data_IF_695240024778
#
_entry.id   IF_695240024778
#
_cell.length_a   1.000
_cell.length_b   1.000
_cell.length_c   1.000
_cell.angle_alpha   90.00
_cell.angle_beta   90.00
_cell.angle_gamma   90.00
#
_symmetry.space_group_name_H-M   'P 1'
#
loop_
_entity.id
_entity.type
_entity.pdbx_description
1 polymer ?
#
# COMPACT_ATOMS: atom_id res chain seq x y z
N UNK A 1 9.99 -15.04 38.32
CA UNK A 1 9.09 -14.01 38.01
C UNK A 1 9.78 -12.99 37.40
N UNK A 2 9.88 -12.83 36.16
CA UNK A 2 10.18 -12.04 35.07
C UNK A 2 8.77 -10.67 34.33
N UNK A 3 9.45 -9.95 34.80
CA UNK A 3 8.79 -8.41 34.74
C UNK A 3 9.15 -8.05 32.79
N UNK A 4 7.56 -8.55 32.46
CA UNK A 4 7.48 -7.74 31.29
C UNK A 4 7.45 -6.64 31.26
N UNK A 5 8.83 -6.03 30.31
CA UNK A 5 8.61 -4.13 29.89
C UNK A 5 7.87 -4.05 28.76
N UNK A 6 6.57 -3.41 29.88
CA UNK A 6 5.55 -2.62 28.18
C UNK A 6 6.17 -1.41 27.63
N UNK A 7 6.95 -1.25 26.58
CA UNK A 7 7.43 -0.03 25.85
C UNK A 7 6.16 0.81 25.56
N UNK A 8 5.44 1.74 25.83
CA UNK A 8 4.69 2.52 25.60
C UNK A 8 5.44 3.48 24.38
N UNK A 9 5.25 3.49 23.18
CA UNK A 9 5.84 4.40 22.02
C UNK A 9 4.66 5.64 21.83
N UNK A 10 4.84 6.36 22.81
CA UNK A 10 4.44 7.50 21.92
C UNK A 10 5.07 8.40 21.15
N UNK A 11 4.87 8.23 20.06
CA UNK A 11 5.36 8.78 18.70
C UNK A 11 4.62 9.83 18.53
N UNK A 12 5.15 11.00 18.95
CA UNK A 12 4.60 12.32 18.83
C UNK A 12 5.29 13.45 17.70
N UNK A 13 4.45 13.19 16.36
CA UNK A 13 5.11 13.66 15.18
C UNK A 13 5.02 15.08 15.46
N UNK A 14 6.16 16.13 15.68
CA UNK A 14 5.44 17.53 15.54
C UNK A 14 6.00 18.06 13.59
N UNK A 15 4.90 18.44 13.13
CA UNK A 15 5.62 19.02 11.90
C UNK A 15 4.87 20.27 12.03
N UNK A 16 5.23 21.01 12.61
CA UNK A 16 5.25 22.59 12.28
C UNK A 16 5.18 23.69 11.00
N UNK A 17 4.14 23.54 10.31
CA UNK A 17 3.76 24.94 9.29
C UNK A 17 2.34 25.53 9.09
N UNK A 18 2.43 26.54 9.75
CA UNK A 18 1.22 26.93 10.04
C UNK A 18 0.08 27.39 8.30
N UNK A 19 -0.95 27.01 8.93
CA UNK A 19 -2.14 27.00 7.82
C UNK A 19 -3.38 26.63 8.30
N UNK A 20 -4.64 27.23 7.91
CA UNK A 20 -5.56 26.75 9.57
C UNK A 20 -5.93 25.68 9.56
N UNK A 21 -6.34 25.21 10.80
CA UNK A 21 -6.26 23.93 11.34
C UNK A 21 -7.48 22.95 10.86
N UNK A 22 -6.53 22.12 10.52
CA UNK A 22 -7.35 20.72 10.38
C UNK A 22 -6.60 19.92 11.30
N UNK A 23 -7.26 19.90 12.22
CA UNK A 23 -6.85 18.67 13.41
C UNK A 23 -6.52 17.20 12.80
N UNK A 24 -5.61 16.62 12.37
CA UNK A 24 -5.27 15.40 12.69
C UNK A 24 -5.78 14.69 13.41
N UNK A 25 -6.55 13.50 13.33
CA UNK A 25 -6.86 12.46 14.38
C UNK A 25 -5.57 11.87 14.52
N UNK A 26 -5.10 12.36 15.92
CA UNK A 26 -3.87 11.55 16.20
C UNK A 26 -4.46 10.41 17.12
N UNK A 27 -4.98 9.23 16.48
CA UNK A 27 -5.27 8.08 17.16
C UNK A 27 -4.07 7.41 17.98
N UNK A 28 -4.28 6.79 19.01
CA UNK A 28 -3.64 5.72 19.71
C UNK A 28 -3.59 4.67 19.44
N UNK A 29 -2.19 3.78 18.68
CA UNK A 29 -2.15 2.43 18.19
C UNK A 29 -1.22 1.95 19.22
N UNK A 30 -2.16 0.50 19.31
CA UNK A 30 -1.65 -0.51 20.15
C UNK A 30 -1.70 -1.78 19.11
N UNK A 31 -0.98 -2.79 19.40
CA UNK A 31 -0.96 -3.51 18.37
C UNK A 31 0.39 -4.53 19.33
N UNK A 32 0.10 -5.52 19.60
CA UNK A 32 0.77 -6.68 19.94
C UNK A 32 1.82 -7.18 19.73
N UNK A 33 2.93 -7.25 19.18
CA UNK A 33 4.04 -8.24 17.80
C UNK A 33 4.80 -8.55 18.79
N UNK A 34 5.15 -10.14 18.97
CA UNK A 34 6.28 -10.98 19.27
C UNK A 34 7.05 -11.63 17.78
N UNK A 35 8.09 -12.40 18.50
CA UNK A 35 8.64 -13.06 17.23
C UNK A 35 7.75 -14.25 16.85
N UNK A 36 7.53 -14.26 16.23
CA UNK A 36 6.82 -15.56 15.27
C UNK A 36 7.42 -16.85 16.05
N UNK A 37 6.49 -17.27 16.81
CA UNK A 37 6.90 -18.89 17.92
C UNK A 37 6.32 -20.38 16.36
N UNK A 38 5.56 -20.43 15.43
CA UNK A 38 4.92 -21.40 14.88
C UNK A 38 6.70 -21.71 14.13
N UNK A 39 6.46 -23.07 12.87
CA UNK A 39 7.29 -23.10 12.20
C UNK A 39 6.83 -22.19 10.91
N UNK A 40 7.84 -22.13 10.19
CA UNK A 40 7.76 -21.13 8.91
C UNK A 40 8.40 -22.38 7.95
N UNK A 41 7.66 -23.26 6.98
CA UNK A 41 8.33 -24.22 5.96
C UNK A 41 8.46 -23.56 4.68
N UNK A 42 9.66 -22.83 4.44
CA UNK A 42 9.58 -23.00 3.40
C UNK A 42 8.79 -23.43 2.03
N UNK A 43 8.57 -22.72 0.87
CA UNK A 43 7.95 -22.84 -0.10
C UNK A 43 6.01 -23.35 0.40
N UNK A 44 6.03 -22.73 1.53
CA UNK A 44 4.30 -22.64 1.97
C UNK A 44 4.09 -20.94 2.44
N UNK A 45 2.36 -21.14 2.06
CA UNK A 45 2.03 -19.96 2.95
C UNK A 45 1.42 -19.78 4.35
N UNK A 46 2.14 -18.79 4.99
CA UNK A 46 1.93 -19.17 6.87
C UNK A 46 0.09 -17.53 6.69
N UNK A 47 -0.63 -18.07 7.83
CA UNK A 47 -1.60 -17.94 7.40
C UNK A 47 -1.74 -17.39 9.16
N UNK A 48 -1.82 -15.83 9.21
CA UNK A 48 -2.10 -15.21 10.89
C UNK A 48 -2.85 -14.08 10.47
N UNK A 49 -2.93 -13.39 11.58
CA UNK A 49 -3.86 -12.49 12.34
C UNK A 49 -3.12 -11.61 13.13
N UNK A 50 -3.25 -10.56 12.84
CA UNK A 50 -2.81 -9.46 13.08
C UNK A 50 -3.76 -8.68 14.19
N UNK A 51 -3.70 -8.55 15.52
CA UNK A 51 -4.56 -7.85 16.74
C UNK A 51 -3.98 -6.57 16.97
N UNK A 52 -5.11 -5.54 16.76
CA UNK A 52 -4.72 -4.21 16.64
C UNK A 52 -5.56 -3.47 17.62
N UNK A 53 -5.49 -2.10 18.17
CA UNK A 53 -6.48 -1.18 18.98
C UNK A 53 -6.07 0.06 18.32
N UNK A 54 -7.30 0.73 18.26
CA UNK A 54 -7.15 2.22 17.99
C UNK A 54 -8.35 2.51 18.08
N UNK A 55 -7.80 3.99 18.87
CA UNK A 55 -8.43 5.12 20.00
C UNK A 55 -9.37 3.63 20.79
N UNK A 56 -9.05 2.95 21.36
CA UNK A 56 -9.62 1.85 22.64
C UNK A 56 -10.27 0.92 21.71
N UNK A 57 -10.82 1.37 20.48
CA UNK A 57 -11.73 0.00 19.42
C UNK A 57 -10.51 -1.14 19.20
N UNK A 58 -10.60 -2.66 19.20
CA UNK A 58 -9.68 -3.85 18.60
C UNK A 58 -10.38 -3.74 17.18
N UNK A 59 -9.26 -4.60 16.95
CA UNK A 59 -9.85 -5.12 15.50
C UNK A 59 -8.44 -6.35 15.23
N UNK A 60 -9.21 -7.44 14.16
CA UNK A 60 -8.30 -8.44 13.49
C UNK A 60 -8.33 -8.49 12.04
N UNK A 61 -6.95 -8.48 11.80
CA UNK A 61 -6.64 -8.34 10.37
C UNK A 61 -5.97 -9.82 9.74
N UNK A 62 -6.73 -10.89 9.05
CA UNK A 62 -5.89 -11.83 8.27
C UNK A 62 -5.09 -11.14 7.41
N UNK A 63 -3.83 -12.21 7.72
CA UNK A 63 -2.78 -12.01 6.68
C UNK A 63 -2.28 -13.46 6.24
N UNK A 64 -1.53 -13.26 5.29
CA UNK A 64 -0.91 -14.19 4.27
C UNK A 64 0.15 -13.96 4.20
N UNK A 65 1.12 -15.04 4.25
CA UNK A 65 2.60 -14.79 3.86
C UNK A 65 3.51 -16.04 3.35
N UNK A 66 3.54 -15.31 2.22
CA UNK A 66 4.58 -16.53 1.32
C UNK A 66 5.91 -16.41 1.57
N UNK A 67 7.00 -17.59 1.97
CA UNK A 67 7.91 -17.81 2.19
C UNK A 67 8.85 -18.65 1.02
N UNK A 68 9.18 -18.22 0.29
CA UNK A 68 9.80 -18.89 -0.97
C UNK A 68 10.80 -19.82 -0.44
N UNK A 69 11.30 -21.14 -1.46
CA UNK A 69 11.67 -21.97 -1.19
C UNK A 69 13.15 -22.04 -0.37
N UNK A 70 13.49 -20.97 -0.71
CA UNK A 70 15.36 -20.59 -0.49
C UNK A 70 15.35 -19.71 0.91
N UNK A 71 13.97 -19.15 1.61
CA UNK A 71 13.90 -18.71 2.19
C UNK A 71 15.08 -19.09 3.69
N UNK A 72 15.37 -18.28 4.55
CA UNK A 72 16.10 -18.78 5.39
C UNK A 72 15.90 -17.19 6.89
N UNK A 73 16.14 -17.68 8.28
CA UNK A 73 15.67 -16.66 8.89
C UNK A 73 16.86 -15.69 9.13
N UNK A 74 17.89 -15.67 8.77
CA UNK A 74 19.36 -15.37 8.97
C UNK A 74 19.76 -13.96 8.02
N UNK A 75 18.90 -13.92 7.04
CA UNK A 75 19.18 -12.96 5.72
C UNK A 75 18.08 -11.95 5.89
N UNK A 76 18.57 -10.68 5.30
CA UNK A 76 17.35 -9.61 5.07
C UNK A 76 17.04 -10.30 4.00
N UNK A 77 15.69 -10.39 3.67
CA UNK A 77 14.36 -10.63 2.90
C UNK A 77 13.69 -9.97 1.90
N UNK A 78 14.34 -9.81 0.70
CA UNK A 78 12.65 -8.81 -0.46
C UNK A 78 11.98 -9.41 0.21
N UNK A 79 10.72 -8.10 -0.09
CA UNK A 79 9.72 -8.31 0.63
C UNK A 79 8.43 -7.38 0.17
N UNK A 80 7.29 -8.03 -1.01
CA UNK A 80 6.84 -7.94 -1.54
C UNK A 80 4.86 -7.64 -0.58
N UNK A 81 4.82 -6.23 -0.32
CA UNK A 81 3.54 -6.13 0.33
C UNK A 81 2.64 -5.87 -1.22
N UNK A 82 1.82 -6.60 -1.03
CA UNK A 82 0.94 -6.79 -2.00
C UNK A 82 -0.90 -6.14 -1.37
N UNK A 83 -1.27 -5.42 -1.65
CA UNK A 83 -2.51 -4.57 -1.37
C UNK A 83 -3.53 -4.95 -2.71
N UNK A 84 -4.82 -5.67 -1.70
CA UNK A 84 -6.06 -5.58 -3.11
C UNK A 84 -7.22 -4.80 -3.29
N UNK A 85 -7.51 -4.88 -4.32
CA UNK A 85 -8.98 -3.79 -4.85
C UNK A 85 -10.19 -4.12 -3.54
N UNK A 86 -10.63 -3.02 -3.89
CA UNK A 86 -11.95 -3.18 -2.81
C UNK A 86 -13.01 -4.05 -2.48
N UNK A 87 -13.17 -4.61 -1.75
CA UNK A 87 -13.81 -5.39 -0.98
C UNK A 87 -13.17 -6.43 -1.22
N UNK A 88 -11.76 -6.91 -1.33
CA UNK A 88 -11.33 -7.66 -1.67
C UNK A 88 -10.56 -8.51 -0.49
N UNK A 89 -9.46 -9.65 -0.24
CA UNK A 89 -8.81 -9.95 0.62
C UNK A 89 -7.80 -10.60 0.39
N UNK A 90 -6.93 -10.87 1.93
CA UNK A 90 -5.56 -11.77 1.42
C UNK A 90 -5.64 -13.07 0.58
N UNK A 91 -6.76 -13.51 -0.21
CA UNK A 91 -7.19 -14.42 -0.90
C UNK A 91 -6.63 -14.19 -2.27
N UNK A 92 -6.97 -12.98 -2.65
CA UNK A 92 -7.22 -12.28 -4.12
C UNK A 92 -5.97 -12.42 -4.84
N UNK A 93 -5.02 -12.12 -4.21
CA UNK A 93 -3.66 -12.25 -5.30
C UNK A 93 -3.50 -13.76 -5.49
N UNK A 94 -3.06 -14.44 -3.90
CA UNK A 94 -2.89 -16.39 -4.58
C UNK A 94 -3.74 -16.74 -4.89
N UNK A 95 -5.12 -16.62 -5.31
CA UNK A 95 -5.88 -17.48 -5.81
C UNK A 95 -6.71 -17.13 -7.04
N UNK A 96 -5.96 -15.48 -7.72
CA UNK A 96 -6.34 -15.51 -9.14
C UNK A 96 -4.81 -14.89 -10.29
N UNK A 97 -3.57 -15.48 -9.25
CA UNK A 97 -2.48 -14.96 -9.93
C UNK A 97 -1.09 -15.68 -9.63
N UNK A 98 -0.28 -16.25 -10.83
CA UNK A 98 0.89 -16.63 -10.75
C UNK A 98 2.07 -15.97 -9.55
N UNK A 99 1.37 -15.88 -8.60
CA UNK A 99 2.09 -15.07 -7.60
C UNK A 99 3.38 -16.04 -6.68
N UNK A 100 2.69 -17.44 -6.33
CA UNK A 100 3.77 -18.11 -6.06
C UNK A 100 5.03 -18.46 -7.03
N UNK A 101 5.10 -18.72 -8.19
CA UNK A 101 5.74 -19.32 -9.05
C UNK A 101 6.56 -18.12 -9.54
N UNK A 102 5.89 -16.59 -9.06
CA UNK A 102 6.93 -15.59 -9.26
C UNK A 102 7.74 -15.27 -8.14
N UNK A 103 7.06 -15.30 -6.95
CA UNK A 103 8.45 -15.24 -5.92
C UNK A 103 9.07 -16.17 -5.40
N UNK A 104 8.77 -17.91 -6.26
CA UNK A 104 10.13 -19.01 -6.11
C UNK A 104 11.18 -17.80 -7.46
N UNK A 105 10.91 -17.40 -7.96
CA UNK A 105 11.40 -17.38 -9.42
C UNK A 105 12.51 -15.62 -9.18
N UNK A 106 11.75 -14.86 -8.20
CA UNK A 106 12.70 -13.39 -7.68
C UNK A 106 13.05 -13.94 -6.53
N UNK A 107 12.64 -15.18 -5.76
CA UNK A 107 12.90 -15.17 -4.47
C UNK A 107 12.41 -13.95 -3.22
N UNK A 108 11.71 -13.82 -3.44
CA UNK A 108 11.02 -12.36 -2.99
C UNK A 108 9.75 -13.09 -2.17
N UNK A 109 9.59 -12.63 -0.80
CA UNK A 109 8.10 -13.01 0.44
C UNK A 109 7.35 -12.41 0.33
N UNK A 110 5.68 -12.54 0.00
CA UNK A 110 4.80 -11.81 -0.67
C UNK A 110 3.88 -11.92 0.66
N UNK A 111 3.46 -10.84 1.10
CA UNK A 111 2.42 -10.21 2.08
C UNK A 111 1.19 -9.60 1.31
N UNK A 112 0.01 -10.70 1.66
CA UNK A 112 -0.95 -10.09 1.41
C UNK A 112 -1.92 -9.57 3.12
N UNK A 113 -2.11 -8.42 3.26
CA UNK A 113 -3.59 -8.59 4.08
C UNK A 113 -4.85 -8.32 3.44
N UNK A 114 -5.92 -8.36 4.60
CA UNK A 114 -7.42 -8.21 4.38
C UNK A 114 -8.10 -7.44 4.66
N UNK A 115 -7.63 -6.25 3.97
CA UNK A 115 -8.28 -4.78 4.28
C UNK A 115 -9.82 -4.41 3.87
N UNK A 116 -10.79 -5.27 3.29
CA UNK A 116 -11.73 -5.15 2.70
C UNK A 116 -12.05 -3.82 2.03
N UNK A 117 -13.09 -3.50 2.45
CA UNK A 117 -13.48 -1.87 1.53
C UNK A 117 -12.65 -0.44 1.80
N UNK A 118 -11.46 -0.55 1.87
CA UNK A 118 -10.68 1.11 2.51
C UNK A 118 -10.11 1.32 0.65
N UNK A 119 -10.04 2.12 1.18
CA UNK A 119 -9.45 3.05 -0.12
C UNK A 119 -8.07 3.38 0.38
N UNK A 120 -7.86 2.61 1.14
CA UNK A 120 -6.14 3.44 1.73
C UNK A 120 -6.21 4.78 2.23
N UNK A 121 -7.65 5.30 2.80
CA UNK A 121 -7.10 6.62 3.14
C UNK A 121 -6.41 7.13 4.67
N UNK A 122 -5.99 7.95 4.83
CA UNK A 122 -5.16 8.35 6.09
C UNK A 122 -6.14 8.87 6.96
N UNK A 123 -7.45 9.13 7.20
CA UNK A 123 -8.12 9.79 7.79
C UNK A 123 -10.05 9.27 7.69
N UNK A 124 -10.49 9.39 8.38
CA UNK A 124 -12.07 9.55 8.59
C UNK A 124 -12.16 10.22 9.04
N UNK A 125 -13.32 11.58 8.24
CA UNK A 125 -14.34 12.47 8.61
C UNK A 125 -15.39 12.47 9.16
N UNK A 126 -16.20 13.23 9.88
CA UNK A 126 -17.43 12.28 10.71
C UNK A 126 -18.35 12.58 9.24
N UNK A 127 -18.22 12.74 7.98
CA UNK A 127 -19.31 12.43 7.08
C UNK A 127 -18.61 11.17 6.05
N UNK A 128 -17.58 10.54 7.02
CA UNK A 128 -17.34 9.06 6.11
C UNK A 128 -18.39 7.91 6.55
N UNK A 129 -18.63 7.43 5.49
CA UNK A 129 -19.38 6.37 5.59
C UNK A 129 -19.15 5.27 5.06
N UNK A 130 -17.73 5.26 4.70
CA UNK A 130 -17.32 3.57 4.07
C UNK A 130 -16.03 3.64 4.91
N UNK A 131 -16.09 2.68 6.08
CA UNK A 131 -14.67 2.72 7.04
C UNK A 131 -14.48 1.19 7.05
N UNK A 132 -13.39 0.36 6.57
CA UNK A 132 -12.78 -1.06 6.55
C UNK A 132 -12.64 -1.33 8.02
N UNK A 133 -12.34 -0.20 8.92
CA UNK A 133 -12.03 -1.17 10.18
C UNK A 133 -11.85 0.33 11.20
N UNK A 134 -11.62 0.24 12.82
CA UNK A 134 -11.96 1.52 13.23
C UNK A 134 -9.72 2.52 12.92
N UNK A 135 -9.23 1.91 11.96
CA UNK A 135 -7.89 2.82 11.76
C UNK A 135 -8.21 3.04 10.39
N UNK A 136 -7.81 4.06 9.60
CA UNK A 136 -7.56 4.46 8.18
C UNK A 136 -6.69 3.48 7.63
N UNK A 137 -6.97 2.99 6.42
CA UNK A 137 -6.66 2.07 6.06
C UNK A 137 -5.01 2.18 5.52
N UNK A 138 -4.75 3.50 5.15
CA UNK A 138 -3.46 3.88 5.06
C UNK A 138 -2.32 3.92 6.21
N UNK A 139 -3.10 4.24 7.13
CA UNK A 139 -2.17 4.04 8.69
C UNK A 139 -2.06 3.00 9.06
N UNK A 140 -3.29 2.03 8.65
CA UNK A 140 -2.79 0.61 9.26
C UNK A 140 -1.47 0.17 8.63
N UNK A 141 -1.58 -0.10 6.97
CA UNK A 141 -0.08 -0.67 6.64
C UNK A 141 1.26 0.19 7.05
N UNK A 142 1.80 1.68 7.60
CA UNK A 142 2.75 1.90 7.75
C UNK A 142 2.76 2.04 9.12
N UNK A 143 1.64 1.94 10.48
CA UNK A 143 1.85 2.03 11.68
C UNK A 143 1.07 0.60 12.19
N UNK A 144 1.09 -0.49 11.54
CA UNK A 144 0.77 -1.64 12.12
C UNK A 144 1.82 -2.86 11.10
N UNK A 145 1.12 -2.75 10.31
CA UNK A 145 1.46 -4.19 9.13
C UNK A 145 2.99 -4.08 8.69
N UNK A 146 3.52 -2.95 8.35
CA UNK A 146 5.12 -2.99 8.46
C UNK A 146 6.11 -3.27 10.25
N UNK A 147 5.55 -2.80 10.71
CA UNK A 147 6.17 -2.50 12.32
C UNK A 147 6.21 -4.35 12.55
N UNK A 148 4.37 -4.55 12.71
CA UNK A 148 4.41 -5.87 12.63
C UNK A 148 5.15 -6.85 11.52
N UNK A 149 5.51 -6.81 10.49
CA UNK A 149 5.95 -8.06 9.57
C UNK A 149 8.02 -7.71 10.28
N UNK A 150 8.46 -6.47 10.98
CA UNK A 150 9.63 -6.49 11.03
C UNK A 150 9.82 -6.82 12.62
N UNK A 151 8.38 -7.22 13.17
CA UNK A 151 9.12 -7.62 14.64
C UNK A 151 8.47 -9.18 14.50
N UNK A 152 7.66 -9.50 14.01
CA UNK A 152 7.08 -10.78 14.12
C UNK A 152 8.14 -11.66 13.21
N UNK A 153 8.25 -11.81 11.77
CA UNK A 153 8.70 -12.00 10.72
C UNK A 153 10.21 -11.92 10.59
N UNK A 154 10.56 -10.32 10.66
CA UNK A 154 12.17 -9.57 10.15
C UNK A 154 11.89 -9.60 8.85
N UNK A 155 10.67 -8.94 8.34
CA UNK A 155 9.95 -9.10 6.47
C UNK A 155 10.33 -7.41 6.49
N UNK A 156 10.57 -6.75 5.54
CA UNK A 156 10.02 -5.28 5.43
C UNK A 156 11.22 -4.51 6.60
N UNK A 157 12.26 -5.00 6.60
CA UNK A 157 12.97 -4.88 7.80
C UNK A 157 14.26 -3.39 7.12
N UNK A 158 14.56 -3.19 6.07
CA UNK A 158 15.00 -2.50 5.25
C UNK A 158 13.88 -1.57 4.19
N UNK A 159 14.51 -0.56 3.70
CA UNK A 159 13.60 0.18 2.86
C UNK A 159 14.31 -0.33 1.32
N UNK A 160 15.09 -0.40 0.92
CA UNK A 160 15.55 -0.98 -0.40
C UNK A 160 15.54 -2.70 -0.57
N UNK A 161 15.22 -3.61 0.37
CA UNK A 161 14.40 -4.52 0.46
C UNK A 161 12.57 -5.27 0.69
N UNK A 162 12.50 -3.61 0.40
CA UNK A 162 10.53 -3.72 0.50
C UNK A 162 10.21 -2.90 -0.55
N UNK A 163 9.01 -3.52 -1.16
CA UNK A 163 8.28 -3.21 -2.38
C UNK A 163 6.73 -3.35 -1.93
N UNK A 164 5.96 -2.17 -2.50
CA UNK A 164 4.97 -2.77 -1.97
C UNK A 164 3.99 -2.09 -3.55
N UNK A 165 3.13 -2.99 -3.51
CA UNK A 165 2.01 -3.08 -5.18
C UNK A 165 0.45 -2.97 -4.46
N UNK A 166 -0.49 -3.18 -5.54
CA UNK A 166 -1.61 -3.53 -5.49
C UNK A 166 -2.90 -2.93 -6.49
N UNK A 167 -3.37 -3.38 -7.31
CA UNK A 167 -4.65 -3.39 -8.05
C UNK A 167 -6.03 -2.33 -7.37
N UNK A 168 -6.48 -1.51 -8.66
CA UNK A 168 -7.74 -0.65 -8.39
C UNK A 168 -7.14 0.27 -6.66
N UNK A 169 -8.24 0.05 -6.10
CA UNK A 169 -8.09 0.90 -4.81
C UNK A 169 -6.65 0.84 -3.80
N UNK A 170 -5.77 -0.80 -4.51
CA UNK A 170 -4.97 -1.18 -4.29
C UNK A 170 -3.46 -0.66 -4.63
N UNK A 171 -3.65 -0.38 -5.90
CA UNK A 171 -2.68 0.37 -6.79
C UNK A 171 -2.77 1.77 -6.50
N UNK A 172 -3.61 2.42 -6.15
CA UNK A 172 -3.58 3.92 -5.58
C UNK A 172 -2.77 3.73 -3.98
N UNK A 173 -3.53 2.68 -3.34
CA UNK A 173 -3.24 2.45 -1.83
C UNK A 173 -1.54 2.72 -1.66
N UNK A 174 -1.19 1.52 -2.94
CA UNK A 174 0.68 1.28 -2.79
C UNK A 174 1.49 2.82 -3.18
N UNK A 175 0.75 3.60 -4.28
CA UNK A 175 1.52 4.79 -4.07
C UNK A 175 0.94 5.59 -3.03
N UNK A 176 0.39 6.18 -2.83
CA UNK A 176 0.05 6.51 -1.01
C UNK A 176 0.29 5.93 -0.46
N UNK A 177 0.88 4.77 -0.70
CA UNK A 177 1.58 4.27 0.69
C UNK A 177 2.96 5.16 0.63
N UNK A 178 3.72 4.65 -0.43
CA UNK A 178 5.11 5.07 -0.79
C UNK A 178 5.49 6.74 -0.22
N UNK A 179 4.11 7.03 -1.00
CA UNK A 179 4.34 9.15 -0.98
C UNK A 179 4.18 9.51 0.71
N UNK A 180 3.80 9.11 1.56
CA UNK A 180 3.31 9.10 2.52
C UNK A 180 4.57 9.09 3.84
N UNK A 181 5.25 7.78 3.17
CA UNK A 181 5.93 7.07 4.21
C UNK A 181 7.41 6.81 3.48
N UNK A 182 7.96 8.47 3.33
CA UNK A 182 9.24 8.51 2.69
C UNK A 182 10.69 6.97 3.48
N UNK A 183 11.60 6.50 2.67
CA UNK A 183 11.86 5.78 3.43
C UNK A 183 11.65 4.15 4.01
N UNK A 184 10.59 4.07 3.80
CA UNK A 184 9.93 2.79 4.04
C UNK A 184 9.98 1.67 2.92
N UNK A 185 9.60 2.05 1.60
CA UNK A 185 9.58 1.13 0.21
C UNK A 185 10.56 1.70 -0.66
N UNK A 186 11.58 0.80 -0.64
CA UNK A 186 12.68 0.71 -2.04
C UNK A 186 11.96 1.10 -3.52
N UNK A 187 10.89 0.75 -3.50
CA UNK A 187 9.92 0.37 -4.88
C UNK A 187 8.48 0.17 -5.15
N UNK A 188 7.68 1.34 -5.42
CA UNK A 188 6.29 0.65 -5.60
C UNK A 188 5.42 0.29 -6.84
N UNK A 189 4.21 0.01 -7.12
CA UNK A 189 3.59 -0.42 -8.12
C UNK A 189 2.15 -0.38 -7.89
N UNK A 190 1.70 0.39 -9.32
CA UNK A 190 -0.10 0.74 -8.83
C UNK A 190 -0.98 0.22 -10.14
N UNK A 191 -1.66 -0.94 -10.32
CA UNK A 191 -2.49 -1.26 -11.53
C UNK A 191 -3.67 -0.92 -11.20
N UNK A 192 -3.72 -0.14 -12.64
CA UNK A 192 -5.28 0.35 -12.45
C UNK A 192 -6.14 1.04 -11.50
N UNK A 193 -4.91 1.79 -10.70
CA UNK A 193 -4.73 2.84 -9.39
C UNK A 193 -5.72 3.96 -10.05
N UNK A 194 -6.48 4.72 -9.51
CA UNK A 194 -7.02 6.51 -9.44
C UNK A 194 -6.11 7.13 -9.12
N UNK A 195 -5.20 8.23 -9.44
CA UNK A 195 -4.33 8.82 -8.97
C UNK A 195 -4.49 10.05 -9.05
N UNK A 196 -5.70 10.81 -9.65
CA UNK A 196 -6.33 12.13 -10.09
C UNK A 196 -7.73 12.26 -9.31
N UNK A 197 -7.78 11.81 -7.81
CA UNK A 197 -9.27 11.90 -7.13
C UNK A 197 -10.27 13.46 -7.74
N UNK A 198 -9.47 14.41 -8.51
CA UNK A 198 -9.92 15.89 -8.43
C UNK A 198 -10.67 15.63 -10.22
N UNK A 199 -10.40 14.99 -11.04
CA UNK A 199 -10.77 14.59 -12.41
C UNK A 199 -11.63 13.72 -12.38
N UNK A 200 -12.39 13.23 -11.45
CA UNK A 200 -13.43 12.11 -11.18
C UNK A 200 -14.81 12.55 -9.75
N UNK A 201 -14.86 13.80 -10.21
CA UNK A 201 -15.69 14.72 -9.20
C UNK A 201 -16.82 14.04 -8.68
N UNK A 202 -17.52 12.76 -9.65
CA UNK A 202 -18.78 12.24 -9.42
C UNK A 202 -18.08 10.81 -8.51
N UNK A 203 -17.16 10.82 -8.59
CA UNK A 203 -16.91 9.03 -7.58
C UNK A 203 -17.43 9.16 -6.49
N UNK A 204 -18.26 8.20 -6.51
CA UNK A 204 -19.16 7.88 -5.14
C UNK A 204 -18.58 7.12 -4.29
N UNK A 205 -17.27 6.50 -3.99
CA UNK A 205 -16.39 5.34 -3.40
C UNK A 205 -15.74 6.44 -2.94
N UNK A 206 -14.92 7.68 -3.61
CA UNK A 206 -14.18 8.56 -2.89
C UNK A 206 -15.39 9.68 -2.30
N UNK A 207 -16.60 10.00 -2.48
CA UNK A 207 -17.44 10.29 -1.76
C UNK A 207 -18.02 10.16 -0.48
N UNK A 208 -17.79 8.58 -0.23
CA UNK A 208 -18.36 7.68 0.92
C UNK A 208 -16.84 7.85 1.99
N UNK A 209 -15.97 8.12 1.47
CA UNK A 209 -14.63 8.54 2.71
C UNK A 209 -14.55 9.89 2.51
N UNK A 210 -14.36 10.95 1.85
CA UNK A 210 -13.71 12.18 2.10
C UNK A 210 -15.02 13.46 1.81
N UNK A 211 -16.36 12.25 1.92
CA UNK A 211 -18.20 13.50 1.26
C UNK A 211 -18.28 13.81 0.33
N UNK A 212 -18.82 14.60 -0.40
CA UNK A 212 -19.06 14.72 -1.92
C UNK A 212 -18.33 15.27 -2.12
N UNK A 213 -17.61 15.74 -3.13
CA UNK A 213 -16.79 17.01 -3.98
C UNK A 213 -17.37 18.04 -4.37
N UNK A 214 -18.33 18.54 -3.91
CA UNK A 214 -19.11 19.54 -4.27
C UNK A 214 -19.06 20.45 -2.92
N UNK A 215 -19.05 19.89 -2.01
CA UNK A 215 -19.07 20.22 -0.52
C UNK A 215 -18.03 20.26 0.03
N UNK A 216 -16.98 19.52 -0.27
CA UNK A 216 -15.55 19.24 0.78
C UNK A 216 -14.41 19.05 -0.96
N UNK A 217 -14.34 19.96 -1.07
CA UNK A 217 -13.18 19.99 -2.84
C UNK A 217 -12.11 20.20 -2.22
N UNK A 218 -11.49 21.05 -1.35
CA UNK A 218 -10.43 20.64 -0.75
C UNK A 218 -9.75 19.40 0.12
N UNK A 219 -10.68 18.22 0.47
CA UNK A 219 -10.17 17.20 1.21
C UNK A 219 -10.04 16.58 -0.11
N UNK A 220 -10.14 16.38 -1.41
CA UNK A 220 -10.10 15.63 -2.50
C UNK A 220 -9.04 15.87 -3.37
N UNK A 221 -8.80 17.38 -3.31
CA UNK A 221 -7.42 18.26 -3.46
C UNK A 221 -6.17 17.94 -2.67
N UNK A 222 -6.24 17.83 -1.59
CA UNK A 222 -5.34 17.58 -0.60
C UNK A 222 -5.08 16.84 0.23
N UNK A 223 -6.18 15.81 0.64
CA UNK A 223 -5.72 14.55 1.48
C UNK A 223 -5.94 13.21 0.57
N UNK A 224 -4.72 12.57 1.04
CA UNK A 224 -4.82 11.41 0.29
C UNK A 224 -4.85 11.55 -1.67
N UNK A 225 -4.39 12.62 -2.14
CA UNK A 225 -4.30 12.85 -3.92
C UNK A 225 -2.95 12.53 -3.88
N UNK A 226 -2.61 11.33 -5.03
CA UNK A 226 -1.21 10.99 -5.44
C UNK A 226 -0.67 12.13 -5.85
N UNK A 227 -1.51 13.02 -6.84
CA UNK A 227 -1.16 14.38 -7.71
C UNK A 227 -0.39 14.98 -6.82
N UNK A 228 -1.36 15.58 -5.79
CA UNK A 228 -0.56 16.73 -4.56
C UNK A 228 0.74 15.84 -4.58
N UNK A 229 1.06 14.55 -3.49
CA UNK A 229 2.01 13.55 -2.89
C UNK A 229 2.87 13.50 -3.67
N UNK A 230 2.83 13.50 -4.96
CA UNK A 230 4.07 12.97 -5.99
C UNK A 230 5.44 13.63 -6.35
N UNK A 231 5.51 14.66 -5.12
CA UNK A 231 7.14 15.31 -4.94
C UNK A 231 7.86 14.04 -4.17
N UNK A 232 6.74 13.60 -3.09
CA UNK A 232 7.46 12.89 -2.05
C UNK A 232 7.98 11.45 -2.86
N UNK A 233 7.59 10.90 -3.85
CA UNK A 233 8.62 10.02 -4.86
C UNK A 233 9.47 10.14 -5.24
N UNK A 234 10.36 11.47 -4.58
CA UNK A 234 11.52 12.07 -5.50
C UNK A 234 12.66 10.55 -4.83
N UNK A 235 13.05 9.77 -6.07
CA UNK A 235 14.04 8.79 -6.03
C UNK A 235 13.39 7.36 -5.27
N UNK A 236 12.05 6.94 -5.26
CA UNK A 236 11.18 6.14 -5.65
C UNK A 236 11.03 5.73 -6.45
N UNK A 237 11.35 4.47 -7.15
CA UNK A 237 11.09 3.45 -8.46
C UNK A 237 9.22 3.23 -8.16
N UNK A 238 8.94 4.12 -9.64
CA UNK A 238 7.58 3.90 -9.45
C UNK A 238 7.22 2.71 -10.95
N UNK A 239 6.38 1.89 -10.83
CA UNK A 239 5.57 1.21 -11.69
C UNK A 239 4.17 1.73 -11.72
N UNK A 240 3.69 1.81 -13.11
CA UNK A 240 2.31 1.89 -13.12
C UNK A 240 1.55 0.94 -14.23
N UNK A 241 0.62 0.42 -14.43
CA UNK A 241 -0.15 -0.30 -15.38
C UNK A 241 -0.92 -0.30 -15.56
N UNK A 242 -2.15 0.04 -16.31
CA UNK A 242 -3.29 0.55 -17.07
C UNK A 242 -3.79 -0.61 -18.19
N UNK A 243 -5.05 -1.36 -18.06
CA UNK A 243 -5.88 -1.54 -19.36
C UNK A 243 -6.27 -0.84 -20.14
N UNK A 244 -6.08 -0.69 -21.51
CA UNK A 244 -6.76 0.58 -22.27
C UNK A 244 -7.98 0.07 -22.57
N UNK A 245 -8.78 -1.11 -22.44
CA UNK A 245 -10.33 -1.06 -21.86
C UNK A 245 -11.00 -1.29 -20.68
N UNK A 246 -10.20 -0.29 -19.61
CA UNK A 246 -10.29 0.31 -18.05
C UNK A 246 -11.51 0.81 -17.94
N UNK A 247 -13.10 0.36 -18.05
CA UNK A 247 -14.10 1.37 -17.92
C UNK A 247 -14.52 1.65 -16.22
N UNK A 248 -13.80 1.40 -15.59
CA UNK A 248 -13.89 1.89 -14.05
C UNK A 248 -13.29 2.54 -13.68
N UNK A 249 -11.85 2.65 -13.44
CA UNK A 249 -11.05 3.42 -13.60
C UNK A 249 -10.37 3.72 -15.38
N UNK A 250 -10.41 5.40 -15.40
CA UNK A 250 -9.70 5.04 -17.02
C UNK A 250 -8.13 5.43 -16.58
N UNK A 251 -7.73 4.52 -17.91
CA UNK A 251 -6.31 4.78 -17.94
C UNK A 251 -5.76 6.34 -18.07
N UNK A 252 -6.17 7.13 -18.24
CA UNK A 252 -5.88 8.51 -18.29
C UNK A 252 -5.47 9.00 -16.92
N UNK A 253 -5.91 8.16 -16.01
CA UNK A 253 -5.58 8.32 -14.69
C UNK A 253 -3.93 8.02 -13.92
N UNK A 254 -3.23 6.80 -15.13
CA UNK A 254 -1.79 6.36 -15.04
C UNK A 254 -1.47 7.46 -15.76
N UNK A 255 -1.35 7.90 -16.72
CA UNK A 255 -1.09 8.72 -17.85
C UNK A 255 -0.87 10.13 -17.25
N UNK A 256 -2.01 10.74 -16.30
CA UNK A 256 -2.08 12.25 -15.95
C UNK A 256 -0.87 11.91 -14.54
N UNK A 257 -0.45 10.83 -14.10
CA UNK A 257 0.29 11.13 -13.18
C UNK A 257 1.51 10.62 -13.57
N UNK A 258 1.97 10.31 -14.65
CA UNK A 258 2.84 10.48 -15.42
C UNK A 258 3.86 11.73 -15.71
N UNK A 259 2.71 12.63 -16.65
CA UNK A 259 2.66 14.13 -17.23
C UNK A 259 2.98 14.67 -15.65
N UNK A 260 2.39 14.94 -14.15
CA UNK A 260 2.54 14.97 -13.13
C UNK A 260 4.28 14.49 -12.60
N UNK A 261 4.62 13.39 -12.97
CA UNK A 261 6.26 12.97 -12.37
C UNK A 261 7.31 13.45 -13.13
N UNK A 262 6.88 13.85 -14.55
CA UNK A 262 7.57 14.36 -15.93
C UNK A 262 7.80 15.97 -15.56
N UNK A 263 7.14 16.85 -15.19
CA UNK A 263 6.74 18.03 -14.71
C UNK A 263 7.87 18.13 -13.27
N UNK A 264 7.54 17.47 -12.28
CA UNK A 264 8.57 17.47 -11.56
C UNK A 264 9.73 17.31 -11.78
N UNK A 265 10.51 16.74 -12.77
CA UNK A 265 11.28 16.21 -13.28
C UNK A 265 12.45 17.25 -14.07
N UNK A 266 11.46 18.40 -14.65
CA UNK A 266 11.70 19.14 -15.31
C UNK A 266 12.06 20.23 -14.16
N UNK A 267 11.46 20.11 -13.30
CA UNK A 267 11.97 21.35 -11.84
C UNK A 267 12.66 20.50 -10.95
N UNK A 268 13.65 19.25 -11.51
CA UNK A 268 15.16 19.35 -10.93
C UNK A 268 15.05 17.89 -10.04
N UNK A 269 13.56 17.27 -10.38
CA UNK A 269 13.20 15.87 -9.20
C UNK A 269 13.96 15.08 -10.01
N UNK A 270 14.36 13.75 -9.73
CA UNK A 270 14.93 12.78 -10.11
C UNK A 270 13.44 11.51 -9.91
N UNK A 271 12.48 11.41 -11.12
CA UNK A 271 11.72 10.18 -10.89
C UNK A 271 11.83 8.89 -11.77
N UNK A 272 12.30 7.96 -11.36
CA UNK A 272 12.32 6.47 -11.53
C UNK A 272 11.11 5.79 -11.81
N UNK A 273 10.60 5.92 -13.21
CA UNK A 273 9.04 5.27 -13.24
C UNK A 273 8.98 4.40 -15.11
N UNK A 274 8.45 3.52 -14.88
CA UNK A 274 7.76 2.89 -16.09
C UNK A 274 6.42 3.00 -15.83
N UNK A 275 5.87 3.36 -17.11
CA UNK A 275 4.62 3.35 -17.37
C UNK A 275 4.07 2.27 -18.65
N UNK A 276 3.22 1.21 -18.03
CA UNK A 276 2.80 0.52 -19.06
C UNK A 276 1.48 0.31 -19.87
N UNK A 277 0.62 0.49 -20.48
CA UNK A 277 -0.99 0.16 -21.29
C UNK A 277 -0.87 -1.26 -21.51
N UNK A 278 -1.63 -2.25 -21.06
CA UNK A 278 -1.63 -3.34 -21.55
C UNK A 278 -3.06 -2.89 -22.66
N UNK A 279 -2.87 -3.36 -23.81
CA UNK A 279 -3.64 -3.34 -24.74
C UNK A 279 -5.22 -4.59 -24.49
N UNK A 280 -6.62 -4.08 -24.85
CA UNK A 280 -7.41 -5.28 -25.02
C UNK A 280 -7.35 -5.70 -23.47
N UNK A 281 -7.42 -5.25 -22.38
CA UNK A 281 -7.69 -5.44 -20.98
C UNK A 281 -7.94 -4.63 -20.45
N UNK A 282 -9.05 -5.16 -19.47
CA UNK A 282 -10.29 -4.32 -18.76
C UNK A 282 -10.02 -4.22 -17.04
N UNK A 283 -10.56 -3.52 -16.24
CA UNK A 283 -10.48 -3.55 -15.02
C UNK A 283 -10.63 -4.93 -14.17
N UNK A 284 -9.75 -5.84 -14.46
CA UNK A 284 -10.41 -7.44 -13.54
C UNK A 284 -9.01 -8.06 -13.47
N UNK A 285 -8.96 -9.74 -12.90
CA UNK A 285 -7.89 -10.46 -13.13
C UNK A 285 -7.22 -10.63 -14.16
N UNK A 286 -7.75 -10.61 -14.92
CA UNK A 286 -6.71 -11.17 -16.17
C UNK A 286 -5.80 -10.12 -16.60
N UNK A 287 -6.06 -8.82 -16.36
CA UNK A 287 -5.00 -7.40 -16.32
C UNK A 287 -3.99 -7.33 -15.53
N UNK A 288 -5.03 -7.76 -13.91
CA UNK A 288 -4.01 -7.94 -12.69
C UNK A 288 -2.67 -9.02 -12.92
N UNK A 289 -3.39 -10.26 -13.24
CA UNK A 289 -2.27 -11.23 -13.27
C UNK A 289 -1.04 -11.54 -14.34
N UNK A 290 -1.45 -10.43 -15.46
CA UNK A 290 -0.17 -10.08 -16.75
C UNK A 290 0.02 -9.62 -16.26
N UNK A 291 -0.22 -8.33 -15.52
CA UNK A 291 1.06 -7.40 -15.47
C UNK A 291 1.76 -7.79 -14.13
N UNK A 292 1.45 -8.79 -13.34
CA UNK A 292 2.45 -8.98 -12.31
C UNK A 292 3.04 -9.40 -12.22
N UNK A 293 3.87 -10.22 -14.14
CA UNK A 293 5.22 -10.48 -14.30
C UNK A 293 6.09 -9.53 -14.52
N UNK A 294 5.51 -8.45 -15.20
CA UNK A 294 6.53 -6.78 -15.23
C UNK A 294 6.68 -5.98 -14.03
N UNK A 295 5.64 -6.29 -12.98
CA UNK A 295 6.10 -5.93 -11.54
C UNK A 295 6.69 -6.93 -10.90
N UNK A 296 7.15 -7.93 -10.95
CA UNK A 296 7.93 -8.58 -10.10
C UNK A 296 9.22 -8.94 -10.55
N UNK A 297 9.18 -8.56 -12.18
CA UNK A 297 10.46 -8.28 -12.53
C UNK A 297 11.15 -6.88 -12.46
N UNK A 298 10.43 -5.65 -12.39
CA UNK A 298 10.92 -4.58 -12.08
C UNK A 298 10.80 -4.57 -10.40
N UNK A 299 10.42 -5.29 -9.37
CA UNK A 299 11.04 -5.08 -8.45
C UNK A 299 12.39 -6.10 -8.22
N UNK A 300 12.75 -6.94 -9.02
CA UNK A 300 13.86 -7.74 -9.32
C UNK A 300 14.91 -7.02 -9.19
N UNK A 301 14.84 -5.54 -10.50
CA UNK A 301 16.06 -4.89 -11.17
C UNK A 301 16.07 -3.47 -10.08
N UNK A 302 15.07 -3.39 -9.07
CA UNK A 302 14.75 -2.17 -7.96
C UNK A 302 15.19 -2.51 -7.16
N UNK A 303 14.53 -3.07 -6.41
CA UNK A 303 15.21 -3.57 -5.24
C UNK A 303 16.37 -4.50 -5.13
N UNK A 304 17.31 -4.01 -3.68
CA UNK A 304 18.83 -5.02 -3.35
C UNK A 304 18.13 -6.35 -3.67
N UNK A 305 19.62 -7.12 -3.76
CA UNK A 305 19.60 -8.77 -3.64
C UNK A 305 20.17 -9.17 -2.55
#
# INVERSE_FOLDING_TARGET
>A
MKRMLLLLLAISLVIGCGGAGMQRASGSVDFTASKYTGTITPGTWVHEQIRYKYDGEEALVNLQIYFPKNYTLRKTYRTVIMLHGYRGSQRDWPANSSIVSLAELYSMAIVCPSMGSTLYESVYFPETTNKWGPMPGGLFVSNVLVPYLQKTFYLATKENYTGIMGNSTGGRGAILAAERNPNMFGATAGISGDYDPVSMPRNRLHASVYGPYKDFPERWQKIDNPMELAERLKGTPIFLGHGDKDSVVPKEQSLIFVVRLNQLEKDGGKYIKVNKVYPYRMHNWELWSKSLHDVMRFFDEKLEK
#
